data_IF_054993278179
#
_entry.id   IF_054993278179
#
_cell.length_a   1.000
_cell.length_b   1.000
_cell.length_c   1.000
_cell.angle_alpha   90.00
_cell.angle_beta   90.00
_cell.angle_gamma   90.00
#
_symmetry.space_group_name_H-M   'P 1'
#
loop_
_entity.id
_entity.type
_entity.pdbx_description
1 polymer ?
#
# COMPACT_ATOMS: atom_id res chain seq x y z
N UNK A 1 -45.83 -7.64 -1.07
CA UNK A 1 -44.42 -7.39 -1.23
C UNK A 1 -43.44 -8.14 -2.00
N UNK A 2 -43.06 -7.87 -2.90
CA UNK A 2 -42.10 -8.32 -3.70
C UNK A 2 -41.05 -7.87 -3.36
N UNK A 3 -39.72 -8.85 -2.68
CA UNK A 3 -38.53 -8.57 -2.45
C UNK A 3 -38.29 -8.59 -3.97
N UNK A 4 -37.25 -7.94 -3.93
CA UNK A 4 -36.22 -7.94 -5.24
C UNK A 4 -34.99 -8.41 -4.60
N UNK A 5 -34.73 -9.86 -5.35
CA UNK A 5 -33.57 -10.00 -5.20
C UNK A 5 -31.99 -9.26 -5.79
N UNK A 6 -31.59 -9.00 -4.49
CA UNK A 6 -30.35 -8.45 -4.75
C UNK A 6 -29.37 -9.19 -5.41
N UNK A 7 -28.80 -8.83 -7.01
CA UNK A 7 -27.78 -9.67 -7.71
C UNK A 7 -26.72 -9.61 -6.48
N UNK A 8 -26.14 -10.81 -6.40
CA UNK A 8 -24.94 -11.15 -5.87
C UNK A 8 -23.53 -10.92 -7.03
N UNK A 9 -22.98 -9.74 -6.50
CA UNK A 9 -21.97 -8.94 -6.84
C UNK A 9 -20.57 -9.82 -6.80
N UNK A 10 -21.00 -11.27 -7.69
CA UNK A 10 -19.40 -11.98 -7.25
C UNK A 10 -18.46 -11.59 -7.77
N UNK A 11 -18.38 -10.60 -8.66
CA UNK A 11 -16.65 -10.18 -9.50
C UNK A 11 -16.38 -8.66 -8.16
N UNK A 12 -17.18 -8.17 -7.67
CA UNK A 12 -16.80 -7.47 -6.54
C UNK A 12 -16.20 -8.45 -5.17
N UNK A 13 -16.47 -9.38 -5.33
CA UNK A 13 -16.55 -10.29 -3.71
C UNK A 13 -14.57 -10.40 -4.23
N UNK A 14 -14.61 -11.54 -5.77
CA UNK A 14 -13.62 -11.97 -6.21
C UNK A 14 -12.51 -10.56 -5.94
N UNK A 15 -13.07 -9.53 -6.46
CA UNK A 15 -11.62 -8.85 -6.54
C UNK A 15 -10.99 -8.18 -4.98
N UNK A 16 -12.58 -7.88 -3.92
CA UNK A 16 -12.00 -7.89 -2.53
C UNK A 16 -11.09 -9.01 -2.08
N UNK A 17 -11.27 -9.90 -2.83
CA UNK A 17 -10.60 -11.44 -2.05
C UNK A 17 -9.10 -10.58 -2.17
N UNK A 18 -8.85 -10.76 -3.63
CA UNK A 18 -7.47 -10.84 -4.19
C UNK A 18 -6.95 -9.51 -3.59
N UNK A 19 -7.77 -8.33 -3.46
CA UNK A 19 -6.80 -7.17 -2.66
C UNK A 19 -6.10 -7.37 -1.45
N UNK A 20 -7.41 -7.92 -0.76
CA UNK A 20 -6.66 -8.38 0.84
C UNK A 20 -6.02 -9.19 0.96
N UNK A 21 -5.99 -10.33 0.01
CA UNK A 21 -5.11 -11.32 0.27
C UNK A 21 -3.70 -10.51 -0.11
N UNK A 22 -3.39 -10.29 -1.53
CA UNK A 22 -2.48 -9.07 -1.33
C UNK A 22 -1.65 -8.41 -0.37
N UNK A 23 -3.29 -7.88 0.43
CA UNK A 23 -3.03 -6.59 1.33
C UNK A 23 -1.97 -7.54 2.42
N UNK A 24 -2.76 -8.39 2.71
CA UNK A 24 -2.50 -9.30 4.29
C UNK A 24 -0.82 -10.02 3.67
N UNK A 25 -0.72 -10.32 2.26
CA UNK A 25 0.95 -10.95 1.99
C UNK A 25 1.97 -9.97 2.31
N UNK A 26 1.52 -8.46 2.29
CA UNK A 26 2.19 -7.50 1.77
C UNK A 26 2.36 -7.33 3.27
N UNK A 27 1.68 -7.23 3.98
CA UNK A 27 1.81 -7.01 6.07
C UNK A 27 2.31 -7.85 6.33
N UNK A 28 2.23 -9.31 6.12
CA UNK A 28 3.11 -10.22 6.55
C UNK A 28 4.86 -10.57 6.14
N UNK A 29 5.04 -9.96 4.59
CA UNK A 29 6.49 -9.77 4.44
C UNK A 29 7.33 -9.07 4.80
N UNK A 30 5.94 -7.68 5.64
CA UNK A 30 7.42 -7.00 6.39
C UNK A 30 7.72 -7.36 7.69
N UNK A 31 7.62 -8.45 8.23
CA UNK A 31 8.16 -9.11 9.36
C UNK A 31 8.83 -10.40 8.70
N UNK A 32 9.36 -9.95 7.84
CA UNK A 32 10.67 -10.86 7.47
C UNK A 32 11.23 -10.19 6.70
N UNK A 33 10.82 -8.79 6.08
CA UNK A 33 11.76 -7.99 5.48
C UNK A 33 12.35 -6.96 6.39
N UNK A 34 11.98 -6.57 6.90
CA UNK A 34 13.03 -5.76 8.31
C UNK A 34 13.67 -6.47 9.03
N UNK A 35 13.43 -7.75 9.34
CA UNK A 35 14.63 -8.56 10.05
C UNK A 35 15.57 -8.41 8.56
N UNK A 36 15.24 -9.04 8.17
CA UNK A 36 15.98 -9.18 6.70
C UNK A 36 16.90 -8.25 5.99
N UNK A 37 16.52 -6.95 5.97
CA UNK A 37 17.39 -5.85 5.72
C UNK A 37 18.05 -5.51 7.27
N UNK A 38 17.93 -5.82 8.24
CA UNK A 38 18.91 -5.67 9.62
C UNK A 38 19.71 -6.37 9.41
N UNK A 39 19.91 -7.55 9.17
CA UNK A 39 21.14 -8.83 8.73
C UNK A 39 22.03 -8.45 7.39
N UNK A 40 21.47 -8.00 6.22
CA UNK A 40 22.18 -7.55 5.20
C UNK A 40 22.65 -6.50 4.80
N UNK A 41 22.11 -4.96 5.64
CA UNK A 41 23.15 -4.28 5.71
C UNK A 41 23.32 -4.11 7.06
N UNK A 42 23.79 -4.63 7.79
CA UNK A 42 24.14 -5.07 9.24
C UNK A 42 23.69 -3.48 10.06
N UNK A 43 22.47 -3.49 9.95
CA UNK A 43 21.81 -2.07 11.02
C UNK A 43 21.75 -2.16 12.33
N UNK A 44 22.14 -1.33 12.88
CA UNK A 44 21.89 -1.07 14.29
C UNK A 44 20.09 -0.91 14.66
N UNK A 45 19.63 -1.67 15.86
CA UNK A 45 18.16 -2.14 16.04
C UNK A 45 17.74 0.02 16.21
N UNK A 46 18.12 0.52 16.30
CA UNK A 46 17.09 1.97 16.09
C UNK A 46 17.21 1.87 14.51
N UNK A 47 17.73 1.72 13.44
CA UNK A 47 17.61 2.06 11.61
C UNK A 47 17.16 1.02 11.59
N UNK A 48 16.76 -0.15 11.97
CA UNK A 48 15.97 -1.29 11.45
C UNK A 48 14.43 -0.88 12.40
N UNK A 49 14.26 -0.21 12.98
CA UNK A 49 12.76 0.37 13.96
C UNK A 49 12.75 1.99 12.87
N UNK A 50 13.51 2.54 12.36
CA UNK A 50 13.19 3.37 11.54
C UNK A 50 12.38 3.28 10.05
N UNK A 51 12.97 2.15 9.66
CA UNK A 51 12.24 1.15 8.73
C UNK A 51 11.06 0.76 9.03
N UNK A 52 10.75 0.03 10.10
CA UNK A 52 9.33 -0.09 10.71
C UNK A 52 8.74 1.16 10.73
N UNK A 53 8.17 2.43 10.97
CA UNK A 53 8.41 3.22 11.44
C UNK A 53 7.93 4.35 9.73
N UNK A 54 8.88 4.06 9.17
CA UNK A 54 8.81 4.65 7.70
C UNK A 54 7.53 3.97 7.16
N UNK A 55 7.38 2.12 7.05
CA UNK A 55 6.60 1.74 6.40
C UNK A 55 4.68 2.06 6.85
N UNK A 56 4.71 2.10 8.23
CA UNK A 56 3.26 2.89 9.00
C UNK A 56 3.03 3.96 8.50
N UNK A 57 4.20 4.98 8.75
CA UNK A 57 4.44 6.46 8.58
C UNK A 57 3.79 6.75 7.31
N UNK A 58 4.30 5.37 6.33
CA UNK A 58 3.53 5.97 4.78
C UNK A 58 2.38 5.99 4.66
N UNK A 59 1.51 4.88 5.36
CA UNK A 59 -0.15 4.68 5.28
C UNK A 59 -0.32 6.06 5.81
N UNK A 60 0.25 6.47 6.73
CA UNK A 60 -0.46 7.73 7.47
C UNK A 60 -0.51 9.02 6.78
N UNK A 61 0.89 9.38 5.77
CA UNK A 61 1.46 10.52 5.14
C UNK A 61 0.62 10.12 3.73
N UNK A 62 -0.06 8.90 3.49
CA UNK A 62 -0.33 8.20 1.99
C UNK A 62 -2.02 8.70 2.14
N UNK A 63 -2.33 8.53 3.27
CA UNK A 63 -3.74 9.01 3.57
C UNK A 63 -4.04 10.11 4.22
N UNK A 64 -2.87 11.09 4.73
CA UNK A 64 -3.30 12.32 4.67
C UNK A 64 -3.10 13.48 3.03
N UNK A 65 -2.19 12.77 2.10
CA UNK A 65 -1.56 13.20 1.02
C UNK A 65 -2.99 13.31 0.41
N UNK A 66 -3.72 12.23 -0.18
CA UNK A 66 -5.39 12.08 -0.20
C UNK A 66 -5.96 13.24 -0.08
N UNK A 67 -6.17 13.14 1.32
CA UNK A 67 -7.39 13.65 2.35
C UNK A 67 -6.51 15.10 1.83
N UNK A 68 -5.96 16.06 1.67
CA UNK A 68 -4.99 17.11 1.06
C UNK A 68 -5.27 17.66 -0.24
N UNK A 69 -5.06 16.52 -0.83
CA UNK A 69 -5.59 16.59 -2.52
C UNK A 69 -7.07 16.36 -2.71
N UNK A 70 -7.66 15.76 -2.00
CA UNK A 70 -9.33 16.04 -2.19
C UNK A 70 -9.61 16.97 -1.56
N UNK A 71 -9.00 17.54 -0.54
CA UNK A 71 -9.38 19.14 -0.27
C UNK A 71 -9.05 20.09 -0.83
N UNK A 72 -7.80 20.04 -1.45
CA UNK A 72 -7.10 21.16 -2.14
C UNK A 72 -8.25 20.83 -3.94
N UNK A 73 -8.52 20.00 -4.07
CA UNK A 73 -9.00 19.66 -5.96
C UNK A 73 -10.49 20.54 -5.48
N UNK A 74 -11.29 20.42 -4.03
CA UNK A 74 -12.36 21.01 -3.89
C UNK A 74 -13.62 19.87 -3.76
N UNK A 75 -13.02 18.55 -4.30
CA UNK A 75 -14.16 17.76 -4.85
C UNK A 75 -13.45 16.13 -4.29
N UNK A 76 -14.56 15.76 -3.50
CA UNK A 76 -14.25 14.09 -3.16
C UNK A 76 -13.78 13.43 -4.44
N UNK A 77 -12.34 13.78 -4.47
CA UNK A 77 -11.78 12.33 -5.53
C UNK A 77 -12.11 10.83 -5.69
N UNK A 78 -12.54 10.00 -4.34
CA UNK A 78 -12.74 8.84 -4.23
C UNK A 78 -14.26 8.75 -4.81
N UNK A 79 -15.35 10.21 -4.50
CA UNK A 79 -16.23 9.56 -4.76
C UNK A 79 -16.44 9.71 -6.42
N UNK A 80 -15.72 10.80 -7.35
CA UNK A 80 -16.20 10.92 -8.36
C UNK A 80 -15.06 10.03 -9.49
N UNK A 81 -13.73 9.09 -9.26
CA UNK A 81 -12.48 8.88 -9.64
C UNK A 81 -13.32 7.04 -9.31
N UNK A 82 -14.22 6.70 -8.44
CA UNK A 82 -14.16 5.63 -8.15
C UNK A 82 -13.50 4.95 -7.64
N UNK A 83 -14.22 3.49 -6.18
CA UNK A 83 -13.30 2.89 -5.97
C UNK A 83 -12.08 2.36 -6.53
N UNK A 84 -13.07 1.92 -7.80
CA UNK A 84 -11.86 0.79 -9.05
C UNK A 84 -10.85 1.25 -9.48
N UNK A 85 -10.71 2.65 -9.76
CA UNK A 85 -10.12 3.21 -10.41
C UNK A 85 -8.91 4.07 -9.24
N UNK A 86 -9.21 4.36 -7.91
CA UNK A 86 -8.31 4.02 -6.94
C UNK A 86 -7.95 2.66 -6.43
N UNK A 87 -8.47 1.72 -6.49
CA UNK A 87 -7.57 0.52 -6.43
C UNK A 87 -6.15 0.67 -7.75
N UNK A 88 -6.71 0.69 -8.41
CA UNK A 88 -5.78 1.16 -10.11
C UNK A 88 -4.47 1.67 -9.71
N UNK A 89 -5.06 3.32 -9.60
CA UNK A 89 -3.83 3.89 -8.50
C UNK A 89 -2.82 4.00 -7.90
N UNK A 90 -3.79 2.99 -6.72
CA UNK A 90 -2.62 2.44 -5.80
C UNK A 90 -1.74 1.46 -6.00
N UNK A 91 -2.41 0.32 -6.50
CA UNK A 91 -1.34 -0.74 -7.71
C UNK A 91 -0.50 0.05 -8.26
N UNK A 92 -0.20 0.88 -9.07
CA UNK A 92 0.57 1.25 -10.24
C UNK A 92 1.61 2.61 -8.95
N UNK A 93 1.33 2.54 -8.12
CA UNK A 93 2.23 3.62 -6.72
C UNK A 93 2.76 2.15 -5.80
N UNK A 94 2.29 0.89 -5.70
CA UNK A 94 2.75 -0.05 -5.52
C UNK A 94 3.77 -0.60 -6.53
N UNK A 95 3.79 -0.66 -8.01
CA UNK A 95 4.84 -0.96 -8.80
C UNK A 95 5.72 -0.41 -8.93
N UNK A 96 5.76 1.15 -8.89
CA UNK A 96 6.52 2.03 -8.86
C UNK A 96 7.52 2.12 -8.06
N UNK A 97 7.30 1.83 -6.28
CA UNK A 97 7.68 1.67 -5.30
C UNK A 97 8.46 0.46 -4.88
N UNK A 98 7.93 -0.91 -5.89
CA UNK A 98 8.89 -2.15 -5.96
C UNK A 98 10.00 -1.85 -6.62
N UNK A 99 9.57 -0.89 -7.91
CA UNK A 99 10.78 -1.01 -8.85
C UNK A 99 12.00 0.15 -8.21
N UNK A 100 11.49 1.42 -7.53
CA UNK A 100 12.22 1.90 -6.93
C UNK A 100 13.40 1.12 -5.45
N UNK A 101 12.85 -0.06 -5.23
CA UNK A 101 13.40 -0.68 -4.27
C UNK A 101 15.18 -1.64 -5.13
N UNK A 102 14.97 -2.08 -6.18
CA UNK A 102 15.68 -2.46 -6.91
C UNK A 102 16.90 -1.58 -7.18
N UNK A 103 16.97 -0.38 -7.56
CA UNK A 103 18.27 0.51 -7.59
C UNK A 103 18.82 0.88 -6.08
N UNK A 104 17.53 1.21 -4.98
CA UNK A 104 17.99 0.97 -3.85
C UNK A 104 18.72 0.10 -3.11
N UNK A 105 18.54 -1.34 -3.66
CA UNK A 105 19.07 -2.30 -2.77
C UNK A 105 20.62 -2.64 -3.59
N UNK A 106 20.75 -2.45 -4.52
CA UNK A 106 21.64 -2.02 -5.53
C UNK A 106 23.04 -1.10 -5.65
N UNK A 107 22.57 0.19 -5.21
CA UNK A 107 23.27 1.42 -4.57
C UNK A 107 23.24 0.56 -2.89
N UNK A 108 25.15 0.70 -3.31
CA UNK A 108 25.46 0.31 -2.12
C UNK A 108 26.06 1.28 -0.85
N UNK A 109 25.09 2.47 -0.61
CA UNK A 109 24.68 3.51 0.04
C UNK A 109 24.83 2.84 1.09
N UNK A 110 24.73 1.63 2.33
CA UNK A 110 24.68 1.53 3.43
C UNK A 110 26.81 1.14 3.33
N UNK A 111 28.04 1.86 3.86
CA UNK A 111 29.07 1.02 4.26
C UNK A 111 29.13 -0.53 5.12
#
# INVERSE_FOLDING_TARGET
MSQTKQPTNTGALSTLVLVFFFWGFIAASNSIFIPFAKTHFNLSQFESQLIGSAFYGAYFIGSLILFLCSNLIGYDILNKIGYKKGIIYGLWISVVGALLIIPAANANSFP
#
